data_IF_966566795237
#
_entry.id   IF_966566795237
#
_cell.length_a   1.000
_cell.length_b   1.000
_cell.length_c   1.000
_cell.angle_alpha   90.00
_cell.angle_beta   90.00
_cell.angle_gamma   90.00
#
_symmetry.space_group_name_H-M   'P 1'
#
loop_
_entity.id
_entity.type
_entity.pdbx_description
1 polymer ?
#
# COMPACT_ATOMS: atom_id res chain seq x y z
N UNK A 1 -4.91 10.49 -8.46
CA UNK A 1 -6.04 10.10 -6.63
C UNK A 1 -5.00 11.27 -5.99
N UNK A 2 -6.16 11.82 -4.92
CA UNK A 2 -5.90 12.38 -3.71
C UNK A 2 -7.19 11.87 -2.62
N UNK A 3 -6.09 12.06 -1.63
CA UNK A 3 -7.09 11.48 -0.02
C UNK A 3 -7.34 12.67 0.61
N UNK A 4 -8.40 13.34 1.42
CA UNK A 4 -8.32 14.34 2.49
C UNK A 4 -9.01 13.47 3.66
N UNK A 5 -8.48 13.39 4.98
CA UNK A 5 -8.97 12.84 5.86
C UNK A 5 -9.63 13.71 6.95
N UNK A 6 -10.28 13.41 6.96
CA UNK A 6 -11.80 14.80 7.88
C UNK A 6 -12.60 13.12 8.91
N UNK A 7 -13.49 14.26 9.76
CA UNK A 7 -14.34 13.37 10.55
C UNK A 7 -16.04 13.24 9.62
N UNK A 8 -16.55 12.44 10.10
CA UNK A 8 -17.55 11.89 9.36
C UNK A 8 -18.86 12.90 9.31
N UNK A 9 -18.96 13.71 10.48
CA UNK A 9 -19.89 14.71 10.89
C UNK A 9 -19.18 16.12 9.93
N UNK A 10 -18.39 15.90 9.70
CA UNK A 10 -18.05 17.31 8.42
C UNK A 10 -18.52 16.90 7.48
N UNK A 11 -18.13 15.39 6.60
CA UNK A 11 -18.67 15.00 5.57
C UNK A 11 -20.27 15.29 5.49
N UNK A 12 -21.23 14.72 6.72
CA UNK A 12 -22.57 14.67 6.52
C UNK A 12 -22.84 16.36 6.62
N UNK A 13 -22.13 17.82 6.86
CA UNK A 13 -22.18 18.51 7.11
C UNK A 13 -22.09 19.39 5.42
N UNK A 14 -20.92 18.74 4.82
CA UNK A 14 -20.73 18.76 3.08
C UNK A 14 -21.69 18.72 2.26
N UNK A 15 -22.02 17.31 2.75
CA UNK A 15 -23.30 17.04 1.74
C UNK A 15 -24.40 18.01 1.64
N UNK A 16 -24.61 18.48 2.85
CA UNK A 16 -26.24 19.64 3.05
C UNK A 16 -25.47 20.71 2.40
N UNK A 17 -24.36 21.27 2.30
CA UNK A 17 -23.76 22.72 2.02
C UNK A 17 -23.17 22.29 0.88
N UNK A 18 -23.11 21.46 0.15
CA UNK A 18 -22.19 21.27 -1.06
C UNK A 18 -21.06 21.60 -1.66
N UNK A 19 -20.48 21.46 -0.41
CA UNK A 19 -19.00 21.76 -0.88
C UNK A 19 -18.15 21.12 0.62
N UNK A 20 -16.99 20.56 0.38
CA UNK A 20 -16.23 20.14 1.80
C UNK A 20 -15.60 21.24 2.43
N UNK A 21 -15.38 21.69 3.54
CA UNK A 21 -14.74 22.73 4.16
C UNK A 21 -13.52 22.05 4.92
N UNK A 22 -12.77 22.28 5.05
CA UNK A 22 -11.94 22.35 6.68
C UNK A 22 -11.24 23.38 7.78
N UNK A 23 -10.81 23.35 8.62
CA UNK A 23 -10.57 23.81 9.37
C UNK A 23 -8.92 24.76 8.49
N UNK A 24 -8.24 24.17 8.08
CA UNK A 24 -6.86 24.73 7.61
C UNK A 24 -7.27 25.37 6.56
N UNK A 25 -8.07 25.89 5.93
CA UNK A 25 -8.46 26.42 4.50
C UNK A 25 -8.84 27.62 5.34
N UNK A 26 -9.72 27.89 6.62
CA UNK A 26 -9.78 29.11 6.54
C UNK A 26 -8.49 29.85 7.81
N UNK A 27 -7.29 28.74 8.40
CA UNK A 27 -6.34 29.27 9.11
C UNK A 27 -5.25 29.51 8.28
N UNK A 28 -4.75 28.62 7.30
CA UNK A 28 -4.13 28.47 6.04
C UNK A 28 -3.82 28.82 5.06
N UNK A 29 -5.35 28.89 4.53
CA UNK A 29 -5.80 29.24 3.35
C UNK A 29 -5.80 28.08 2.03
N UNK A 30 -5.71 26.89 2.81
CA UNK A 30 -6.05 25.57 1.82
C UNK A 30 -5.98 24.21 2.73
N UNK A 31 -6.83 23.48 1.72
CA UNK A 31 -7.02 21.66 2.36
C UNK A 31 -5.61 20.99 2.39
N UNK A 32 -5.18 20.69 3.43
CA UNK A 32 -4.30 19.60 3.34
C UNK A 32 -5.32 17.85 2.86
N UNK A 33 -4.35 17.68 1.85
CA UNK A 33 -4.21 16.20 1.08
C UNK A 33 -3.02 15.39 1.18
N UNK A 34 -3.39 14.29 1.25
CA UNK A 34 -2.47 13.42 0.83
C UNK A 34 -2.73 12.31 -0.23
N UNK A 35 -1.43 11.53 -0.46
CA UNK A 35 -1.43 10.50 -1.57
C UNK A 35 -1.88 9.34 -0.72
N UNK A 36 -1.93 8.02 -1.40
CA UNK A 36 -2.31 6.69 -0.65
C UNK A 36 -0.94 6.47 0.34
N UNK A 37 0.34 6.60 -0.46
CA UNK A 37 1.37 6.12 0.19
C UNK A 37 1.63 7.34 1.64
N UNK A 38 1.66 8.67 1.69
CA UNK A 38 1.87 9.09 2.61
C UNK A 38 0.56 9.05 3.87
N UNK A 39 -0.95 8.84 3.32
CA UNK A 39 -1.97 8.53 4.60
C UNK A 39 -1.63 7.82 5.81
N UNK A 40 -1.02 6.86 5.82
CA UNK A 40 -0.90 5.97 6.87
C UNK A 40 -0.37 6.80 7.81
N UNK A 41 1.13 7.54 7.41
CA UNK A 41 1.97 8.05 8.24
C UNK A 41 1.77 9.46 9.19
N UNK A 42 0.69 10.17 7.97
CA UNK A 42 0.03 10.98 7.88
C UNK A 42 -0.88 11.19 9.32
N UNK A 43 -1.89 10.21 9.15
CA UNK A 43 -3.10 9.52 9.84
C UNK A 43 -2.42 9.64 11.61
N UNK A 44 -1.18 8.51 11.48
CA UNK A 44 -0.69 8.02 12.93
C UNK A 44 -0.02 9.49 13.44
N UNK A 45 1.01 10.07 12.71
CA UNK A 45 1.18 11.47 13.23
C UNK A 45 0.34 12.44 13.59
N UNK A 46 -0.57 12.84 12.77
CA UNK A 46 -1.89 13.82 13.35
C UNK A 46 -2.79 13.62 13.76
N UNK A 47 -3.42 12.22 13.60
CA UNK A 47 -4.95 12.10 14.22
C UNK A 47 -4.86 10.71 14.98
N UNK A 48 -4.04 10.25 15.63
CA UNK A 48 -3.60 9.54 16.35
C UNK A 48 -4.39 9.39 17.28
N UNK A 49 -5.55 8.33 18.14
CA UNK A 49 -6.49 8.03 18.57
C UNK A 49 -7.91 8.61 18.45
N UNK A 50 -7.70 9.24 17.07
CA UNK A 50 -9.20 10.24 16.42
C UNK A 50 -10.44 9.18 15.98
N UNK A 51 -11.58 9.11 16.45
CA UNK A 51 -12.54 8.07 16.29
C UNK A 51 -13.87 9.10 14.84
N UNK A 52 -13.85 8.08 14.53
CA UNK A 52 -14.99 8.38 13.80
C UNK A 52 -14.66 9.33 12.42
N UNK A 53 -13.13 8.81 11.96
CA UNK A 53 -12.40 9.01 11.06
C UNK A 53 -12.90 8.89 9.25
N UNK A 54 -13.10 9.62 8.58
CA UNK A 54 -13.38 9.22 7.20
C UNK A 54 -11.88 9.62 6.41
N UNK A 55 -11.93 9.38 5.00
CA UNK A 55 -11.00 9.15 3.88
C UNK A 55 -11.58 9.59 2.29
N UNK A 56 -11.88 10.72 2.23
CA UNK A 56 -12.37 11.40 0.95
C UNK A 56 -11.69 11.30 0.07
N UNK A 57 -11.94 10.42 -0.76
CA UNK A 57 -11.13 10.72 -2.12
C UNK A 57 -11.65 10.86 -3.28
N UNK A 58 -10.37 11.98 -3.76
CA UNK A 58 -11.06 12.96 -4.63
C UNK A 58 -10.36 12.40 -5.51
N UNK A 59 -11.00 12.85 -7.03
CA UNK A 59 -10.32 13.23 -8.42
C UNK A 59 -9.94 14.66 -8.67
N UNK A 60 -8.65 14.77 -8.71
CA UNK A 60 -7.82 16.13 -9.35
C UNK A 60 -8.31 16.79 -10.29
N UNK A 61 -8.98 16.05 -11.66
CA UNK A 61 -9.29 16.31 -12.92
C UNK A 61 -11.02 17.05 -12.36
N UNK A 62 -11.42 16.83 -11.72
CA UNK A 62 -12.90 16.82 -11.17
C UNK A 62 -13.18 18.31 -10.33
N UNK A 63 -11.64 18.67 -9.68
CA UNK A 63 -11.69 20.09 -8.62
C UNK A 63 -12.42 21.26 -9.08
N UNK A 64 -12.66 21.92 -8.74
CA UNK A 64 -12.82 23.54 -8.94
C UNK A 64 -11.95 24.15 -8.65
N UNK A 65 -11.66 23.93 -7.48
CA UNK A 65 -10.55 24.77 -6.69
C UNK A 65 -8.69 24.50 -6.85
N UNK A 66 -7.98 25.17 -7.04
CA UNK A 66 -6.44 25.45 -7.42
C UNK A 66 -5.87 24.12 -6.89
N UNK A 67 -5.71 22.93 -7.53
CA UNK A 67 -4.89 21.99 -6.55
C UNK A 67 -3.09 22.65 -7.03
N UNK A 68 -2.05 22.37 -5.45
CA UNK A 68 -1.12 22.62 -5.85
C UNK A 68 -0.08 21.55 -5.05
N UNK A 69 0.93 21.30 -5.55
CA UNK A 69 1.71 19.87 -5.09
C UNK A 69 2.90 20.99 -4.54
N UNK A 70 3.23 20.93 -3.28
CA UNK A 70 4.27 22.00 -1.86
C UNK A 70 5.01 20.90 -0.74
N UNK A 71 5.83 21.01 -0.55
CA UNK A 71 6.63 20.44 0.65
C UNK A 71 5.60 20.44 1.56
N UNK A 72 5.84 19.67 2.57
CA UNK A 72 5.26 19.66 3.91
C UNK A 72 5.38 20.99 4.43
N UNK A 73 4.06 21.38 5.06
CA UNK A 73 4.07 22.59 6.05
C UNK A 73 4.08 22.09 7.42
N UNK A 74 5.57 22.48 7.65
CA UNK A 74 6.21 22.44 9.15
C UNK A 74 5.26 22.42 10.11
N UNK A 75 4.66 21.68 11.19
CA UNK A 75 3.79 22.83 12.44
C UNK A 75 5.38 23.46 13.08
N UNK A 76 6.70 23.18 13.16
CA UNK A 76 7.66 24.04 14.34
C UNK A 76 7.89 25.22 13.62
N UNK A 77 7.54 25.31 12.03
CA UNK A 77 7.73 26.18 11.12
C UNK A 77 9.14 25.92 10.87
N UNK A 78 10.11 25.13 11.50
CA UNK A 78 11.38 24.54 10.47
C UNK A 78 11.44 24.40 8.41
N UNK A 79 12.36 25.18 7.73
CA UNK A 79 11.96 24.73 6.99
C UNK A 79 12.12 23.63 6.04
N UNK A 80 11.29 23.16 4.66
CA UNK A 80 11.14 21.63 4.44
C UNK A 80 12.82 21.85 3.55
N UNK A 81 13.33 20.39 3.49
CA UNK A 81 14.33 19.93 3.12
C UNK A 81 14.15 19.57 1.49
N UNK A 82 15.29 19.91 0.76
CA UNK A 82 15.38 19.69 -0.60
C UNK A 82 14.70 18.60 -1.50
N UNK A 83 14.62 17.41 -0.60
CA UNK A 83 13.86 15.94 -1.04
C UNK A 83 12.76 15.63 -0.13
N UNK A 84 12.18 16.24 0.51
CA UNK A 84 10.90 16.24 1.46
C UNK A 84 9.88 15.86 -0.09
N UNK A 85 9.50 14.79 0.72
CA UNK A 85 7.77 14.20 -0.19
C UNK A 85 6.90 15.61 -0.88
N UNK A 86 6.60 15.97 -1.92
CA UNK A 86 5.49 16.92 -2.08
C UNK A 86 4.17 16.69 -1.50
N UNK A 87 3.10 17.27 -0.78
CA UNK A 87 1.60 17.19 -0.18
C UNK A 87 0.96 17.80 -0.98
N UNK A 88 -0.09 17.62 -2.13
CA UNK A 88 -1.33 18.05 -2.45
C UNK A 88 -2.02 18.84 -1.50
N UNK A 89 -1.83 19.85 -1.59
CA UNK A 89 -3.24 21.09 -0.95
C UNK A 89 -3.83 22.11 -2.26
N UNK A 90 -5.17 22.24 -1.94
CA UNK A 90 -6.37 22.43 -2.68
C UNK A 90 -6.98 24.18 -2.22
N UNK A 91 -6.38 24.75 -2.72
CA UNK A 91 -6.63 26.41 -2.69
C UNK A 91 -8.25 26.89 -2.56
N UNK A 92 -8.75 25.90 -1.54
CA UNK A 92 -10.18 26.14 -1.94
C UNK A 92 -11.31 25.07 -1.65
N UNK A 93 -12.40 25.40 -1.76
CA UNK A 93 -13.44 23.79 -0.80
C UNK A 93 -13.57 22.71 -1.64
N UNK A 94 -13.29 21.82 -1.52
CA UNK A 94 -13.69 20.60 -2.17
C UNK A 94 -14.60 20.59 -3.08
N UNK A 95 -15.52 20.74 -3.91
CA UNK A 95 -16.79 20.64 -4.37
C UNK A 95 -17.00 18.93 -4.53
N UNK A 96 -18.30 18.65 -4.28
CA UNK A 96 -18.99 17.54 -4.15
C UNK A 96 -18.98 16.45 -5.67
N UNK A 97 -18.62 16.68 -6.86
CA UNK A 97 -18.41 16.10 -8.14
C UNK A 97 -16.98 15.94 -8.03
N UNK A 98 -16.16 16.44 -7.47
CA UNK A 98 -15.05 15.81 -6.92
C UNK A 98 -14.33 14.57 -6.43
N UNK A 99 -15.90 14.37 -5.33
CA UNK A 99 -15.48 13.12 -4.73
C UNK A 99 -15.89 11.76 -5.03
N UNK A 100 -14.75 10.91 -5.39
CA UNK A 100 -15.49 9.73 -5.74
C UNK A 100 -15.72 8.93 -4.75
N UNK A 101 -15.50 8.43 -3.72
CA UNK A 101 -15.78 7.98 -2.92
C UNK A 101 -15.54 8.07 -1.37
N UNK A 102 -15.82 7.83 -0.31
CA UNK A 102 -15.93 8.33 1.07
C UNK A 102 -15.41 6.37 1.77
N UNK A 103 -14.50 6.58 2.52
CA UNK A 103 -13.79 5.48 3.18
C UNK A 103 -14.20 5.48 4.66
N UNK A 104 -14.44 4.76 5.49
CA UNK A 104 -14.55 4.84 6.93
C UNK A 104 -12.54 4.29 7.22
N UNK A 105 -12.41 4.86 8.06
CA UNK A 105 -11.00 4.44 8.68
C UNK A 105 -10.98 4.29 9.93
N UNK A 106 -11.23 3.40 10.29
CA UNK A 106 -11.12 3.11 11.70
C UNK A 106 -9.79 3.39 12.52
N UNK A 107 -10.13 3.47 13.77
CA UNK A 107 -8.65 3.00 14.85
C UNK A 107 -9.06 2.11 14.86
N UNK A 108 -7.42 1.27 15.46
CA UNK A 108 -7.03 0.51 15.76
C UNK A 108 -6.99 -0.09 17.40
N UNK A 109 -6.85 -1.53 18.05
CA UNK A 109 -6.90 -1.01 19.50
C UNK A 109 -6.18 -0.27 20.04
N UNK A 110 -4.69 -0.40 19.05
CA UNK A 110 -3.63 1.07 19.98
C UNK A 110 -3.88 2.11 19.40
N UNK A 111 -5.20 2.70 18.96
CA UNK A 111 -5.10 4.11 18.64
C UNK A 111 -4.59 4.54 16.95
N UNK A 112 -3.60 3.71 16.55
CA UNK A 112 -3.12 3.66 15.66
C UNK A 112 -4.38 3.65 14.33
N UNK A 113 -3.91 3.61 12.93
CA UNK A 113 -4.29 3.60 11.85
C UNK A 113 -3.43 2.55 10.84
N UNK A 114 -4.58 1.95 9.91
CA UNK A 114 -3.92 1.02 8.94
C UNK A 114 -4.22 1.40 7.70
N UNK A 115 -4.50 1.43 6.07
CA UNK A 115 -5.28 1.74 5.07
C UNK A 115 -6.50 0.87 4.83
N UNK A 116 -7.00 1.40 4.91
CA UNK A 116 -8.16 0.19 4.51
C UNK A 116 -8.20 -0.18 3.02
N UNK A 117 -8.58 -1.48 3.26
CA UNK A 117 -8.58 -2.65 2.00
C UNK A 117 -9.00 -1.59 0.38
N UNK A 118 -10.24 -0.33 0.66
CA UNK A 118 -10.93 0.50 -0.68
C UNK A 118 -9.75 1.09 -1.07
N UNK A 119 -8.66 1.56 -0.40
CA UNK A 119 -7.89 2.51 -0.72
C UNK A 119 -6.81 1.38 -1.63
N UNK A 120 -6.12 0.21 -1.43
CA UNK A 120 -5.46 -0.26 -2.55
C UNK A 120 -5.75 -0.22 -3.83
N UNK A 121 -5.25 0.32 -4.41
CA UNK A 121 -5.80 0.20 -6.28
C UNK A 121 -5.54 -1.20 -6.42
N UNK A 122 -5.22 -2.68 -5.99
CA UNK A 122 -5.07 -3.41 -5.86
C UNK A 122 -5.08 -4.33 -4.86
N UNK A 123 -5.57 -5.17 -5.12
CA UNK A 123 -5.44 -7.02 -3.85
C UNK A 123 -4.59 -7.48 -3.78
N UNK A 124 -4.07 -8.36 -2.61
CA UNK A 124 -2.91 -9.06 -2.53
C UNK A 124 -3.70 -10.54 -2.17
N UNK A 125 -3.51 -11.75 -2.89
CA UNK A 125 -4.09 -12.70 -3.07
C UNK A 125 -2.95 -13.90 -3.39
N UNK A 126 -3.32 -15.07 -2.68
CA UNK A 126 -1.94 -16.28 -2.94
C UNK A 126 -2.46 -16.60 -4.75
N UNK A 127 -0.68 -16.97 -5.11
CA UNK A 127 -1.05 -17.03 -6.09
C UNK A 127 -1.96 -18.63 -6.88
N UNK A 128 -1.88 -19.40 -6.03
CA UNK A 128 -2.45 -20.48 -6.28
C UNK A 128 -4.18 -20.49 -6.31
N UNK A 129 -4.89 -18.92 -6.37
CA UNK A 129 -5.86 -18.61 -6.14
C UNK A 129 -6.24 -17.81 -7.54
N UNK A 130 -5.38 -18.01 -8.03
CA UNK A 130 -5.35 -16.87 -9.38
C UNK A 130 -4.89 -17.96 -10.20
N UNK A 131 -4.40 -19.17 -10.82
CA UNK A 131 -3.83 -20.19 -11.69
C UNK A 131 -3.61 -19.46 -13.24
N UNK A 132 -4.82 -18.59 -13.65
CA UNK A 132 -4.33 -18.02 -14.83
C UNK A 132 -3.54 -16.63 -15.23
N UNK A 133 -2.65 -16.35 -13.94
CA UNK A 133 -1.63 -15.55 -13.48
C UNK A 133 -0.33 -16.25 -13.70
N UNK A 134 -0.12 -17.95 -13.27
CA UNK A 134 0.95 -18.33 -12.62
C UNK A 134 2.34 -18.58 -13.80
N UNK A 135 1.23 -18.41 -15.03
CA UNK A 135 2.36 -18.66 -16.33
C UNK A 135 3.58 -17.28 -16.84
N UNK A 136 2.59 -16.18 -16.52
CA UNK A 136 3.23 -14.41 -16.47
C UNK A 136 3.86 -14.33 -15.30
N UNK A 137 3.51 -14.98 -13.62
CA UNK A 137 4.57 -14.92 -12.67
C UNK A 137 5.53 -15.84 -12.75
N UNK A 138 5.68 -16.95 -13.24
CA UNK A 138 6.80 -17.62 -13.82
C UNK A 138 7.69 -16.75 -13.92
N UNK A 139 7.82 -16.43 -14.97
CA UNK A 139 8.73 -15.49 -16.33
C UNK A 139 9.02 -14.85 -15.46
N UNK A 140 8.62 -13.89 -15.45
CA UNK A 140 8.88 -12.50 -14.25
C UNK A 140 9.79 -12.80 -13.07
N UNK A 141 9.49 -14.14 -12.48
CA UNK A 141 10.33 -14.79 -11.20
C UNK A 141 11.52 -14.92 -12.10
N UNK A 142 11.47 -16.07 -12.65
CA UNK A 142 12.79 -16.40 -13.68
C UNK A 142 13.82 -15.80 -14.01
N UNK A 143 13.02 -14.38 -14.74
CA UNK A 143 13.82 -13.29 -15.24
C UNK A 143 14.27 -12.34 -13.97
N UNK A 144 13.73 -12.29 -12.74
CA UNK A 144 13.79 -11.24 -11.97
C UNK A 144 15.15 -11.89 -11.09
N UNK A 145 15.40 -13.25 -11.03
CA UNK A 145 15.90 -13.63 -9.76
C UNK A 145 17.33 -14.54 -10.62
N UNK A 146 17.71 -14.61 -12.08
CA UNK A 146 18.25 -15.26 -12.51
C UNK A 146 19.67 -15.21 -12.50
N UNK A 147 20.35 -13.84 -11.71
CA UNK A 147 21.31 -14.01 -11.43
C UNK A 147 21.70 -14.43 -10.03
N UNK A 148 20.91 -15.01 -9.24
CA UNK A 148 21.34 -15.47 -7.89
C UNK A 148 20.90 -16.98 -8.23
N UNK A 149 19.87 -17.35 -8.76
CA UNK A 149 19.18 -18.28 -9.16
C UNK A 149 19.33 -19.04 -10.80
N UNK A 150 20.80 -19.67 -11.31
CA UNK A 150 20.88 -19.08 -12.23
C UNK A 150 20.20 -20.19 -13.23
N UNK A 151 19.90 -21.37 -12.30
CA UNK A 151 19.45 -22.87 -12.79
C UNK A 151 17.43 -22.94 -12.52
N UNK A 152 17.52 -21.87 -11.83
CA UNK A 152 15.99 -22.12 -11.97
C UNK A 152 15.26 -21.88 -13.19
N UNK A 153 14.23 -21.74 -13.98
CA UNK A 153 13.12 -21.93 -14.81
C UNK A 153 12.23 -21.82 -14.81
N UNK A 154 11.25 -21.16 -15.77
CA UNK A 154 9.89 -20.77 -15.52
C UNK A 154 9.39 -22.21 -14.75
N UNK A 155 9.97 -23.17 -15.51
CA UNK A 155 8.81 -24.51 -14.92
C UNK A 155 8.95 -24.79 -13.31
N UNK A 156 10.29 -24.43 -12.87
CA UNK A 156 10.89 -24.40 -11.59
C UNK A 156 9.52 -23.76 -10.71
N UNK A 157 9.10 -22.24 -11.36
CA UNK A 157 8.04 -20.94 -10.40
C UNK A 157 6.77 -21.81 -10.83
N UNK A 158 6.48 -22.00 -11.77
CA UNK A 158 4.96 -22.86 -11.86
C UNK A 158 4.76 -24.05 -10.63
N UNK A 159 5.56 -25.03 -11.13
CA UNK A 159 5.47 -26.19 -9.56
C UNK A 159 5.82 -25.53 -8.07
N UNK A 160 6.47 -24.49 -7.86
CA UNK A 160 6.12 -23.68 -6.40
C UNK A 160 5.10 -23.49 -6.45
N UNK A 161 4.25 -22.69 -7.98
CA UNK A 161 2.63 -21.60 -7.50
C UNK A 161 1.91 -22.79 -7.63
N UNK A 162 2.23 -24.12 -8.13
CA UNK A 162 1.02 -25.16 -7.80
C UNK A 162 1.15 -25.96 -6.61
N UNK A 163 2.02 -25.64 -5.82
CA UNK A 163 1.73 -26.20 -4.77
C UNK A 163 2.24 -25.17 -3.47
N UNK A 164 1.37 -24.54 -3.18
CA UNK A 164 1.48 -23.54 -2.70
C UNK A 164 0.72 -23.92 -1.37
N UNK A 165 1.51 -24.59 -0.06
CA UNK A 165 1.32 -24.64 1.72
C UNK A 165 2.53 -25.81 1.50
N UNK A 166 2.67 -26.29 0.73
CA UNK A 166 4.17 -27.13 0.87
C UNK A 166 4.51 -27.32 -0.80
N UNK A 167 5.88 -27.16 -1.15
CA UNK A 167 6.58 -27.11 -2.32
C UNK A 167 8.23 -28.37 -1.92
N UNK A 168 8.56 -28.71 -2.18
CA UNK A 168 9.49 -30.00 -2.42
C UNK A 168 9.80 -30.10 -0.61
N UNK A 169 8.64 -30.34 -0.03
CA UNK A 169 8.60 -30.82 1.51
C UNK A 169 8.99 -29.52 2.51
N UNK A 170 8.65 -28.46 1.93
CA UNK A 170 9.00 -26.80 2.28
C UNK A 170 7.76 -26.05 2.53
N UNK A 171 7.34 -25.40 3.65
CA UNK A 171 6.27 -24.59 3.83
C UNK A 171 6.91 -23.03 2.39
N UNK A 172 5.76 -22.96 1.85
CA UNK A 172 5.92 -21.91 1.16
C UNK A 172 4.88 -21.56 0.24
N UNK A 173 4.16 -20.23 0.75
CA UNK A 173 3.22 -19.02 0.26
C UNK A 173 3.47 -17.99 -0.42
N UNK A 174 3.44 -17.66 -1.59
CA UNK A 174 3.67 -16.84 -2.58
C UNK A 174 2.31 -16.33 -3.11
N UNK A 175 2.00 -15.00 -3.00
CA UNK A 175 1.07 -14.05 -2.97
C UNK A 175 1.07 -12.84 -4.25
N UNK A 176 0.34 -12.22 -4.73
CA UNK A 176 0.62 -11.66 -6.07
C UNK A 176 -0.95 -10.55 -5.86
N UNK A 177 -0.28 -9.53 -6.39
CA UNK A 177 -0.29 -7.99 -6.12
C UNK A 177 -1.44 -8.22 -7.53
N UNK A 178 -2.75 -7.60 -7.30
CA UNK A 178 -3.38 -7.78 -8.53
C UNK A 178 -3.83 -6.45 -8.51
N UNK A 179 -4.27 -5.53 -9.94
CA UNK A 179 -5.27 -4.32 -10.05
C UNK A 179 -6.22 -4.86 -10.05
N UNK A 180 -7.52 -3.51 -10.42
CA UNK A 180 -8.73 -4.14 -10.66
C UNK A 180 -8.86 -4.44 -11.74
N UNK A 181 -8.18 -4.42 -12.74
CA UNK A 181 -8.52 -5.14 -14.04
C UNK A 181 -7.78 -6.34 -14.20
N UNK A 182 -7.36 -7.17 -13.11
CA UNK A 182 -6.99 -8.20 -12.99
C UNK A 182 -5.39 -8.57 -13.58
N UNK A 183 -4.76 -7.39 -13.30
CA UNK A 183 -3.08 -7.57 -14.20
C UNK A 183 -2.62 -7.49 -12.77
N UNK A 184 -1.18 -8.62 -13.42
CA UNK A 184 -0.45 -8.85 -12.20
C UNK A 184 0.70 -7.55 -11.71
N UNK A 185 0.26 -7.06 -10.74
CA UNK A 185 1.60 -5.83 -10.16
C UNK A 185 2.32 -6.03 -9.96
N UNK A 186 3.22 -7.02 -8.47
CA UNK A 186 4.22 -7.55 -8.39
C UNK A 186 3.58 -9.23 -7.36
N UNK A 187 4.84 -9.38 -6.91
CA UNK A 187 5.00 -11.05 -6.02
C UNK A 187 5.84 -10.73 -4.95
N UNK A 188 5.32 -11.62 -4.06
CA UNK A 188 6.39 -11.75 -2.57
C UNK A 188 6.13 -13.24 -2.17
N UNK A 189 6.71 -13.68 -1.61
CA UNK A 189 6.60 -14.97 -0.89
C UNK A 189 7.60 -15.29 0.41
N UNK A 190 6.48 -15.95 1.10
CA UNK A 190 6.87 -16.54 2.74
C UNK A 190 7.18 -17.95 2.39
N UNK A 191 8.38 -18.21 2.75
CA UNK A 191 8.91 -19.57 2.73
C UNK A 191 9.88 -19.61 4.26
N UNK A 192 9.87 -20.85 3.96
CA UNK A 192 10.70 -21.85 5.76
C UNK A 192 12.12 -21.42 5.67
N UNK A 193 12.80 -21.53 4.09
CA UNK A 193 14.16 -21.28 4.05
C UNK A 193 14.06 -21.12 2.90
N UNK A 194 15.11 -19.60 2.39
CA UNK A 194 15.06 -19.01 1.02
C UNK A 194 16.25 -19.59 -0.27
N UNK A 195 16.86 -21.37 0.74
CA UNK A 195 18.23 -21.75 -0.05
C UNK A 195 19.04 -20.75 -0.31
N UNK A 196 19.24 -19.52 0.67
CA UNK A 196 20.28 -18.77 0.08
C UNK A 196 21.76 -18.90 0.56
N UNK A 197 22.71 -18.79 -0.21
CA UNK A 197 24.39 -19.57 0.01
C UNK A 197 24.71 -19.17 1.61
N UNK A 198 25.02 -19.76 2.20
CA UNK A 198 25.64 -19.70 3.83
C UNK A 198 24.77 -19.44 4.67
N UNK A 199 23.34 -19.21 4.51
CA UNK A 199 22.25 -18.30 5.72
C UNK A 199 22.27 -19.73 6.60
N UNK A 200 22.21 -19.14 7.52
CA UNK A 200 22.24 -20.13 9.18
C UNK A 200 20.57 -19.78 9.31
N UNK A 201 19.58 -18.91 8.99
CA UNK A 201 18.23 -18.40 9.69
C UNK A 201 17.61 -19.40 9.83
N UNK A 202 16.50 -19.37 10.79
CA UNK A 202 16.17 -20.75 10.83
C UNK A 202 14.90 -20.46 9.94
N UNK A 203 14.15 -18.93 9.63
CA UNK A 203 12.98 -19.23 8.75
C UNK A 203 12.34 -18.47 9.65
N UNK A 204 10.82 -17.63 9.33
CA UNK A 204 10.60 -18.15 7.67
C UNK A 204 11.17 -16.64 6.84
N UNK A 205 11.28 -16.56 5.89
CA UNK A 205 12.12 -15.78 5.01
C UNK A 205 10.59 -15.03 4.55
N UNK A 206 11.01 -13.34 4.45
CA UNK A 206 10.29 -12.91 3.41
C UNK A 206 11.15 -12.76 2.14
N UNK A 207 10.66 -13.66 1.43
CA UNK A 207 11.85 -13.73 -0.13
C UNK A 207 10.96 -13.44 -1.20
N UNK A 208 11.88 -13.79 -2.30
CA UNK A 208 10.98 -12.73 -3.86
C UNK A 208 10.19 -11.59 -4.16
N UNK A 209 10.41 -10.38 -3.38
CA UNK A 209 10.02 -9.67 -3.60
C UNK A 209 10.29 -8.85 -4.63
N UNK A 210 9.08 -8.47 -5.69
CA UNK A 210 9.00 -8.25 -6.96
C UNK A 210 7.95 -7.38 -7.19
N UNK A 211 8.68 -6.03 -8.41
CA UNK A 211 7.00 -5.11 -8.52
C UNK A 211 7.53 -5.00 -9.80
N UNK A 212 6.56 -4.76 -10.75
CA UNK A 212 6.72 -4.55 -12.41
C UNK A 212 7.08 -3.24 -12.25
N UNK A 213 7.89 -2.99 -13.49
CA UNK A 213 8.41 -1.93 -13.48
C UNK A 213 6.67 -0.34 -13.70
N UNK A 214 5.73 -0.83 -14.17
CA UNK A 214 4.83 0.81 -14.23
C UNK A 214 4.18 0.66 -13.15
N UNK A 215 4.62 -0.25 -12.06
CA UNK A 215 3.70 -0.29 -10.64
C UNK A 215 4.64 0.24 -9.33
N UNK A 216 5.82 0.29 -9.68
CA UNK A 216 6.64 0.94 -8.69
C UNK A 216 6.07 2.45 -8.64
N UNK A 217 6.82 2.40 -6.83
CA UNK A 217 6.58 3.50 -6.57
C UNK A 217 4.92 4.27 -6.13
N UNK A 218 4.17 3.20 -6.45
CA UNK A 218 2.76 2.77 -5.97
C UNK A 218 2.25 2.38 -5.08
N UNK A 219 3.50 1.90 -3.77
CA UNK A 219 2.75 0.91 -2.77
C UNK A 219 3.28 -0.01 -3.09
N UNK A 220 2.70 -0.93 -3.63
CA UNK A 220 2.84 -2.48 -4.01
C UNK A 220 3.56 -3.27 -3.23
N UNK A 221 5.08 -2.51 -3.92
CA UNK A 221 6.03 -3.45 -2.99
C UNK A 221 5.76 -3.75 -1.02
N UNK A 222 5.81 -2.64 -0.79
CA UNK A 222 5.34 -2.07 0.77
C UNK A 222 4.18 -3.09 1.21
N UNK A 223 3.18 -2.77 0.21
CA UNK A 223 1.73 -3.27 0.69
C UNK A 223 1.74 -4.60 0.83
N UNK A 224 2.55 -5.77 -0.48
CA UNK A 224 3.20 -7.09 0.11
C UNK A 224 4.16 -7.38 1.09
N UNK A 225 5.18 -6.33 1.35
CA UNK A 225 6.08 -7.11 2.80
C UNK A 225 4.73 -7.03 3.73
N UNK A 226 4.39 -5.74 4.16
CA UNK A 226 2.88 -5.64 4.82
C UNK A 226 2.27 -7.38 5.19
N UNK A 227 1.57 -7.41 3.85
CA UNK A 227 1.05 -8.11 3.89
C UNK A 227 1.79 -10.33 4.49
N UNK A 228 2.80 -10.35 4.06
CA UNK A 228 4.15 -11.12 4.33
C UNK A 228 4.28 -11.29 5.44
N UNK A 229 4.45 -10.33 6.27
CA UNK A 229 4.97 -9.80 7.98
C UNK A 229 3.45 -10.17 8.47
N UNK A 230 2.28 -9.62 8.30
CA UNK A 230 1.33 -9.52 8.75
C UNK A 230 1.17 -11.33 8.84
N UNK A 231 0.92 -11.98 7.89
CA UNK A 231 1.14 -13.64 7.59
C UNK A 231 1.91 -14.96 8.35
N UNK A 232 2.96 -14.00 8.47
CA UNK A 232 4.46 -14.43 9.47
C UNK A 232 3.72 -14.54 10.73
N UNK A 233 2.85 -13.41 11.39
CA UNK A 233 2.28 -13.10 12.57
C UNK A 233 1.66 -14.52 13.18
N UNK A 234 0.34 -14.26 11.53
CA UNK A 234 -0.42 -15.34 12.33
C UNK A 234 -0.19 -16.74 12.12
N UNK A 235 0.73 -17.07 11.62
CA UNK A 235 1.08 -18.39 11.43
C UNK A 235 2.26 -19.00 12.99
N UNK A 236 1.96 -17.47 13.73
CA UNK A 236 2.73 -17.48 15.33
C UNK A 236 4.56 -17.81 15.28
N UNK A 237 4.78 -16.59 14.15
CA UNK A 237 6.18 -16.52 13.95
C UNK A 237 6.72 -15.13 14.66
N UNK A 238 7.61 -15.18 15.69
CA UNK A 238 8.01 -13.72 16.15
C UNK A 238 9.08 -13.03 15.95
N UNK A 239 9.80 -13.67 14.86
CA UNK A 239 10.98 -13.35 13.74
C UNK A 239 10.85 -13.49 12.28
N UNK A 240 11.29 -12.96 11.98
CA UNK A 240 11.65 -13.04 10.04
C UNK A 240 12.38 -12.96 9.80
N UNK A 241 13.14 -13.36 8.84
CA UNK A 241 14.28 -12.98 8.01
C UNK A 241 14.24 -12.38 6.20
N UNK A 242 15.09 -11.69 5.99
CA UNK A 242 15.23 -11.36 4.54
C UNK A 242 16.58 -10.91 4.20
N UNK A 243 17.03 -11.05 3.27
CA UNK A 243 18.23 -10.45 1.83
C UNK A 243 17.87 -9.25 0.72
N UNK A 244 18.63 -8.66 1.09
CA UNK A 244 19.04 -7.26 -0.11
C UNK A 244 19.67 -7.19 -0.47
#
# INVERSE_FOLDING_TARGET
MILHLTNSATWIEAQQQGSITAPSLAAEGFIHCSTEHQMRDVANKYYRGATNMVLVHIDPAALTSPLKWEPPAHIDGSPSLPDEPLFPHIYGVINLEAVIRIIDFPLNPDGSFDLPAQLTAFSITLINQVPHHHQEAAELSCEAWKHDFPEDTTQTYLDMFTATGTYANRFVEVFAALNQADELLGLATLVDDDELPGATEPGPWLAAVFVVPEARKLGVGSALVDHVVSRSRELGYAEMFLYT
#
